data_IF_800244470002
#
_entry.id   IF_800244470002
#
_cell.length_a   1.000
_cell.length_b   1.000
_cell.length_c   1.000
_cell.angle_alpha   90.00
_cell.angle_beta   90.00
_cell.angle_gamma   90.00
#
_symmetry.space_group_name_H-M   'P 1'
#
loop_
_entity.id
_entity.type
_entity.pdbx_description
1 polymer ?
#
# COMPACT_ATOMS: atom_id res chain seq x y z
N UNK A 1 -12.32 15.15 -6.86
CA UNK A 1 -11.51 15.43 -6.24
C UNK A 1 -10.96 14.73 -4.78
N UNK A 2 -10.49 13.80 -4.84
CA UNK A 2 -10.23 12.90 -3.36
C UNK A 2 -9.33 13.53 -2.81
N UNK A 3 -10.15 14.75 -2.04
CA UNK A 3 -9.49 14.97 -0.94
C UNK A 3 -8.13 14.45 -0.23
N UNK A 4 -6.71 15.15 0.17
CA UNK A 4 -5.49 14.71 0.73
C UNK A 4 -6.39 14.41 2.24
N UNK A 5 -5.88 12.98 2.95
CA UNK A 5 -6.66 12.47 4.14
C UNK A 5 -5.64 13.66 5.30
N UNK A 6 -6.11 13.72 5.83
CA UNK A 6 -5.41 14.71 6.86
C UNK A 6 -4.44 14.12 7.58
N UNK A 7 -3.32 14.83 7.78
CA UNK A 7 -1.78 14.15 8.28
C UNK A 7 -2.27 13.80 9.65
N UNK A 8 -2.52 12.95 10.43
CA UNK A 8 -2.89 12.68 11.71
C UNK A 8 -1.34 12.27 12.37
N UNK A 9 -0.25 12.53 12.25
CA UNK A 9 1.08 12.15 12.29
C UNK A 9 1.41 13.86 12.75
N UNK A 10 0.92 14.64 12.12
CA UNK A 10 1.00 16.37 12.51
C UNK A 10 0.37 16.66 13.76
N UNK A 11 -0.29 15.62 14.56
CA UNK A 11 -1.20 16.36 15.61
C UNK A 11 -0.35 15.72 17.03
N UNK A 12 0.17 16.60 17.77
CA UNK A 12 0.99 16.88 18.40
C UNK A 12 0.04 15.93 20.23
N UNK A 13 -0.47 14.60 19.96
CA UNK A 13 -0.74 14.34 21.37
C UNK A 13 -1.51 14.68 22.80
N UNK A 14 -0.31 15.59 23.51
CA UNK A 14 -0.19 16.58 24.25
C UNK A 14 -0.55 17.89 24.44
N UNK A 15 -0.76 18.47 22.96
CA UNK A 15 -1.00 20.17 23.09
C UNK A 15 -2.53 20.10 22.68
N UNK A 16 -3.16 21.29 22.95
CA UNK A 16 -4.62 21.31 22.95
C UNK A 16 -4.93 22.52 21.49
N UNK A 17 -5.34 22.42 20.68
CA UNK A 17 -5.77 22.98 19.51
C UNK A 17 -7.16 23.92 19.81
N UNK A 18 -7.05 25.39 18.81
CA UNK A 18 -8.13 25.87 18.66
C UNK A 18 -8.84 24.86 17.16
N UNK A 19 -10.32 25.36 16.77
CA UNK A 19 -10.58 24.87 15.65
C UNK A 19 -9.50 25.37 14.29
N UNK A 20 -8.76 26.82 14.54
CA UNK A 20 -8.10 26.84 13.43
C UNK A 20 -6.50 26.43 13.42
N UNK A 21 -5.80 26.29 14.99
CA UNK A 21 -5.04 25.73 14.67
C UNK A 21 -4.96 24.43 13.77
N UNK A 22 -6.10 23.44 14.89
CA UNK A 22 -6.23 22.36 14.24
C UNK A 22 -6.51 21.98 12.50
N UNK A 23 -6.84 23.08 12.37
CA UNK A 23 -7.50 23.24 11.00
C UNK A 23 -5.98 23.54 9.82
N UNK A 24 -5.17 24.22 10.60
CA UNK A 24 -3.85 24.60 9.86
C UNK A 24 -2.62 23.62 10.06
N UNK A 25 -3.12 22.95 10.90
CA UNK A 25 -2.17 21.58 11.54
C UNK A 25 -2.42 20.36 10.29
N UNK A 26 -3.59 20.33 9.69
CA UNK A 26 -3.93 19.05 9.29
C UNK A 26 -4.01 19.88 8.19
N UNK A 27 -4.02 20.87 7.45
CA UNK A 27 -3.84 20.84 5.93
C UNK A 27 -5.33 21.44 5.36
N UNK A 28 -6.65 21.24 6.31
CA UNK A 28 -8.02 21.30 5.84
C UNK A 28 -8.65 22.37 6.48
N UNK A 29 -10.53 22.89 5.72
CA UNK A 29 -10.77 24.33 5.96
C UNK A 29 -11.09 24.13 7.27
N UNK A 30 -11.41 25.10 8.40
CA UNK A 30 -11.54 25.53 9.80
C UNK A 30 -13.40 24.84 9.18
N UNK A 31 -13.97 24.75 8.55
CA UNK A 31 -15.30 23.87 8.66
C UNK A 31 -15.57 22.62 8.45
N UNK A 32 -14.29 21.98 8.49
CA UNK A 32 -14.38 20.54 8.22
C UNK A 32 -14.15 20.06 9.79
N UNK A 33 -13.48 20.69 10.32
CA UNK A 33 -13.14 21.05 11.93
C UNK A 33 -14.22 20.98 12.22
N UNK A 34 -15.33 22.27 12.12
CA UNK A 34 -16.11 22.13 12.89
C UNK A 34 -17.27 21.42 12.40
N UNK A 35 -17.45 20.82 11.47
CA UNK A 35 -18.17 19.71 10.93
C UNK A 35 -17.88 18.41 12.18
N UNK A 36 -16.13 18.35 12.19
CA UNK A 36 -16.14 17.32 13.15
C UNK A 36 -16.40 16.87 14.58
N UNK A 37 -16.34 18.31 15.08
CA UNK A 37 -17.21 18.96 16.22
C UNK A 37 -18.80 18.16 16.51
N UNK A 38 -19.44 18.58 15.47
CA UNK A 38 -20.87 18.40 15.36
C UNK A 38 -21.26 16.40 15.57
N UNK A 39 -19.57 16.01 14.53
CA UNK A 39 -20.01 14.47 14.07
C UNK A 39 -19.12 13.96 15.68
N UNK A 40 -18.94 14.26 16.99
CA UNK A 40 -18.78 13.60 18.08
C UNK A 40 -17.07 13.28 18.35
N UNK A 41 -16.44 14.70 17.78
CA UNK A 41 -15.15 14.99 18.11
C UNK A 41 -15.41 15.85 19.82
N UNK A 42 -14.31 14.95 20.64
CA UNK A 42 -14.55 15.88 21.83
C UNK A 42 -13.99 16.90 22.27
N UNK A 43 -14.43 18.09 22.69
CA UNK A 43 -13.48 19.30 22.68
C UNK A 43 -14.11 19.99 24.12
N UNK A 44 -13.18 20.89 25.00
CA UNK A 44 -13.55 21.21 25.93
C UNK A 44 -14.49 22.46 25.68
N UNK A 45 -16.13 22.77 26.30
CA UNK A 45 -17.06 23.73 25.46
C UNK A 45 -16.78 25.17 26.60
N UNK A 46 -16.61 24.85 28.18
CA UNK A 46 -16.41 25.52 29.00
C UNK A 46 -16.31 27.27 28.75
N UNK A 47 -15.20 27.18 28.10
CA UNK A 47 -14.88 28.96 27.54
C UNK A 47 -14.72 28.91 26.41
N UNK A 48 -14.62 30.02 25.67
CA UNK A 48 -14.26 30.06 24.39
C UNK A 48 -12.72 30.77 24.36
N UNK A 49 -11.91 30.29 23.66
CA UNK A 49 -11.86 29.58 22.24
C UNK A 49 -12.00 28.11 22.90
N UNK A 50 -13.00 27.51 21.55
CA UNK A 50 -13.27 26.15 22.30
C UNK A 50 -11.77 25.47 21.74
N UNK A 51 -11.03 24.48 22.68
CA UNK A 51 -9.77 23.42 22.71
C UNK A 51 -10.29 22.06 22.67
N UNK A 52 -9.35 21.75 21.77
CA UNK A 52 -9.91 19.85 20.92
C UNK A 52 -8.49 19.92 21.85
N UNK A 53 -8.31 18.83 22.49
CA UNK A 53 -7.22 17.72 22.56
C UNK A 53 -6.53 17.00 21.57
N UNK A 54 -5.09 17.51 21.34
CA UNK A 54 -4.36 16.43 20.22
C UNK A 54 -4.57 15.06 20.15
N UNK A 55 -4.76 14.65 21.27
CA UNK A 55 -5.21 12.63 22.09
C UNK A 55 -6.86 12.22 21.24
N UNK A 56 -7.47 13.57 21.53
CA UNK A 56 -9.03 12.84 21.31
C UNK A 56 -8.89 13.14 19.49
N UNK A 57 -8.64 14.31 19.60
CA UNK A 57 -8.55 14.68 17.58
C UNK A 57 -7.54 13.90 16.76
N UNK A 58 -6.81 12.71 16.90
CA UNK A 58 -6.13 11.87 16.89
C UNK A 58 -6.38 10.60 16.85
N UNK A 59 -7.59 10.88 17.53
CA UNK A 59 -8.19 9.41 18.17
C UNK A 59 -9.44 9.18 17.12
N UNK A 60 -10.11 10.43 16.68
CA UNK A 60 -11.09 10.71 16.18
C UNK A 60 -10.91 10.45 15.09
N UNK A 61 -9.56 10.71 14.44
CA UNK A 61 -9.49 10.21 12.89
C UNK A 61 -8.92 9.37 12.67
N UNK A 62 -8.18 8.45 13.62
CA UNK A 62 -8.25 7.32 13.68
C UNK A 62 -9.57 6.33 13.39
N UNK A 63 -10.28 6.00 14.08
CA UNK A 63 -11.63 5.82 13.94
C UNK A 63 -12.28 6.17 12.95
N UNK A 64 -12.21 7.09 12.10
CA UNK A 64 -12.83 7.13 10.96
C UNK A 64 -11.71 6.26 10.08
N UNK A 65 -10.61 5.77 10.15
CA UNK A 65 -9.82 5.66 8.78
C UNK A 65 -10.78 4.27 8.65
N UNK A 66 -11.15 4.08 7.38
CA UNK A 66 -11.48 2.72 7.30
C UNK A 66 -11.01 1.61 7.19
N UNK A 67 -11.17 0.45 8.52
CA UNK A 67 -10.63 -0.83 8.53
C UNK A 67 -10.01 -1.44 7.73
N UNK A 68 -8.69 -1.57 7.37
CA UNK A 68 -7.81 -2.36 6.46
C UNK A 68 -8.66 -3.58 6.68
N UNK A 69 -8.61 -3.99 5.34
CA UNK A 69 -9.46 -5.31 5.06
C UNK A 69 -7.99 -6.19 4.75
N UNK A 70 -8.15 -7.49 6.41
CA UNK A 70 -7.31 -8.18 6.28
C UNK A 70 -7.44 -8.57 5.71
N UNK A 71 -6.38 -9.68 4.52
CA UNK A 71 -6.43 -11.10 4.25
C UNK A 71 -5.25 -12.25 4.21
N UNK A 72 -5.98 -13.24 4.54
CA UNK A 72 -4.89 -14.59 5.59
C UNK A 72 -3.53 -14.61 4.69
N UNK A 73 -2.84 -15.73 4.86
CA UNK A 73 -1.85 -16.01 4.19
C UNK A 73 -1.93 -16.27 2.41
N UNK A 74 -2.90 -17.04 2.07
CA UNK A 74 -3.17 -17.66 0.96
C UNK A 74 -4.51 -16.92 0.22
N UNK A 75 -4.83 -15.70 0.72
CA UNK A 75 -5.85 -14.95 0.61
C UNK A 75 -6.05 -13.54 -0.26
N UNK A 76 -6.35 -13.32 -1.46
CA UNK A 76 -5.42 -12.04 -1.99
C UNK A 76 -7.16 -10.91 -2.04
N UNK A 77 -6.55 -9.74 -2.00
CA UNK A 77 -7.93 -8.47 -2.02
C UNK A 77 -7.99 -8.86 -3.63
N UNK A 78 -9.54 -9.33 -3.92
CA UNK A 78 -9.98 -8.89 -5.37
C UNK A 78 -10.53 -7.53 -5.21
N UNK A 79 -10.39 -6.85 -6.04
CA UNK A 79 -10.95 -5.65 -6.63
C UNK A 79 -11.94 -5.50 -7.56
N UNK A 80 -12.42 -6.38 -8.13
CA UNK A 80 -13.95 -6.40 -8.23
C UNK A 80 -14.80 -7.01 -7.70
N UNK A 81 -14.40 -7.61 -6.82
CA UNK A 81 -15.60 -8.60 -5.40
C UNK A 81 -15.53 -7.51 -4.51
N UNK A 82 -14.21 -6.94 -4.20
CA UNK A 82 -13.88 -5.62 -2.92
C UNK A 82 -13.54 -6.36 -1.85
N UNK A 83 -13.78 -8.30 -1.74
CA UNK A 83 -13.22 -8.88 -0.30
C UNK A 83 -12.14 -9.63 -0.55
N UNK A 84 -11.85 -10.14 0.51
CA UNK A 84 -10.76 -11.74 0.41
C UNK A 84 -11.10 -12.40 -0.05
N UNK A 85 -10.73 -12.94 -1.51
CA UNK A 85 -10.77 -14.01 -2.50
C UNK A 85 -9.82 -15.15 -2.40
N UNK A 86 -9.68 -16.55 -2.01
CA UNK A 86 -9.27 -17.97 -2.64
C UNK A 86 -8.35 -17.44 -3.83
N UNK A 87 -7.40 -18.44 -3.65
CA UNK A 87 -7.01 -18.23 -5.69
C UNK A 87 -7.68 -19.36 -6.17
N UNK A 88 -8.07 -19.25 -7.50
CA UNK A 88 -8.62 -20.46 -8.10
C UNK A 88 -7.78 -21.30 -8.40
N UNK A 89 -8.25 -22.51 -8.04
CA UNK A 89 -7.68 -23.69 -7.95
C UNK A 89 -6.81 -23.85 -6.74
N UNK A 90 -6.34 -22.91 -6.17
CA UNK A 90 -5.39 -23.09 -4.75
C UNK A 90 -3.65 -22.51 -5.88
N UNK A 91 -3.72 -22.29 -7.13
CA UNK A 91 -2.80 -21.97 -8.21
C UNK A 91 -2.57 -20.49 -7.73
N UNK A 92 -1.05 -20.08 -7.35
CA UNK A 92 -0.64 -19.12 -7.00
C UNK A 92 0.69 -18.68 -7.82
N UNK A 93 1.06 -18.06 -8.52
CA UNK A 93 2.77 -17.74 -9.15
C UNK A 93 3.59 -16.50 -8.12
N UNK A 94 4.40 -17.13 -8.01
CA UNK A 94 5.52 -16.01 -7.16
C UNK A 94 6.29 -15.49 -8.51
N UNK A 95 6.52 -14.36 -8.47
CA UNK A 95 7.57 -13.15 -8.65
C UNK A 95 8.73 -12.46 -8.11
N UNK A 96 9.61 -12.99 -7.78
CA UNK A 96 10.70 -12.12 -6.99
C UNK A 96 10.73 -10.87 -7.53
N UNK A 97 10.71 -9.64 -6.36
CA UNK A 97 10.92 -8.30 -7.18
C UNK A 97 12.20 -8.04 -6.39
N UNK A 98 12.35 -8.45 -4.99
CA UNK A 98 13.88 -8.02 -4.04
C UNK A 98 14.31 -9.55 -3.71
N UNK A 99 15.54 -9.72 -3.41
CA UNK A 99 15.84 -10.59 -2.71
C UNK A 99 15.42 -11.03 -1.13
N UNK A 100 14.29 -10.32 -0.67
CA UNK A 100 13.72 -10.38 0.46
C UNK A 100 12.24 -10.37 0.30
N UNK A 101 11.53 -10.21 -0.57
CA UNK A 101 10.35 -9.94 -1.05
C UNK A 101 10.17 -9.97 -2.33
N UNK A 102 8.53 -10.56 -2.28
CA UNK A 102 8.15 -10.70 -3.63
C UNK A 102 6.93 -11.01 -4.03
N UNK A 103 6.14 -10.85 -5.54
CA UNK A 103 4.68 -10.75 -5.89
C UNK A 103 4.15 -11.54 -5.74
N UNK A 104 3.04 -12.12 -5.40
CA UNK A 104 2.32 -12.91 -5.10
C UNK A 104 0.94 -12.61 -6.65
N UNK A 105 0.80 -13.59 -7.92
CA UNK A 105 -0.47 -13.26 -8.71
C UNK A 105 -0.97 -14.32 -8.66
N UNK A 106 -2.61 -14.03 -8.50
CA UNK A 106 -3.29 -15.42 -8.30
C UNK A 106 -4.83 -14.84 -9.08
N UNK A 107 -5.78 -16.13 -10.10
CA UNK A 107 -6.56 -16.01 -10.46
C UNK A 107 -7.76 -15.71 -9.40
N UNK A 108 -9.05 -15.00 -8.88
CA UNK A 108 -9.98 -14.65 -8.15
C UNK A 108 -11.21 -15.90 -9.03
N UNK A 109 -11.44 -17.03 -7.58
CA UNK A 109 -12.52 -17.72 -7.81
C UNK A 109 -13.62 -17.64 -8.70
N UNK A 110 -14.04 -16.53 -8.28
CA UNK A 110 -15.29 -16.29 -8.50
C UNK A 110 -15.48 -15.50 -9.91
N UNK A 111 -14.69 -14.23 -9.95
CA UNK A 111 -14.74 -12.93 -11.08
C UNK A 111 -13.45 -13.41 -12.14
N UNK A 112 -12.64 -14.11 -12.06
CA UNK A 112 -11.51 -14.31 -12.73
C UNK A 112 -10.69 -13.87 -12.88
N UNK A 113 -10.45 -12.39 -12.42
CA UNK A 113 -9.58 -11.12 -12.03
C UNK A 113 -8.62 -11.98 -12.10
N UNK A 114 -7.44 -11.26 -12.45
CA UNK A 114 -6.15 -11.04 -11.88
C UNK A 114 -6.26 -10.49 -10.44
N UNK A 115 -5.36 -11.11 -9.40
CA UNK A 115 -5.21 -10.54 -7.97
C UNK A 115 -3.67 -10.53 -7.57
N UNK A 116 -3.31 -9.27 -6.78
CA UNK A 116 -1.57 -9.32 -6.59
C UNK A 116 -1.47 -9.32 -5.02
N UNK A 117 -0.39 -9.57 -4.66
CA UNK A 117 0.05 -9.46 -2.92
C UNK A 117 1.33 -9.65 -2.84
N UNK A 118 1.73 -8.49 -2.33
CA UNK A 118 3.47 -8.85 -2.18
C UNK A 118 3.72 -9.07 -0.39
N UNK A 119 4.48 -10.43 -0.56
CA UNK A 119 4.75 -11.70 0.78
C UNK A 119 6.16 -11.43 0.96
N UNK A 120 6.81 -11.57 1.86
CA UNK A 120 8.27 -11.36 2.62
C UNK A 120 8.47 -12.87 1.69
N UNK A 121 10.15 -12.76 1.44
CA UNK A 121 10.60 -14.33 1.29
C UNK A 121 10.53 -15.31 2.29
N UNK A 122 10.68 -15.21 3.78
CA UNK A 122 10.32 -15.85 4.71
C UNK A 122 8.88 -16.31 4.82
N UNK A 123 8.13 -15.80 4.22
CA UNK A 123 6.91 -16.61 4.22
C UNK A 123 6.47 -17.66 3.39
N UNK A 124 7.16 -17.40 2.39
CA UNK A 124 6.91 -18.51 1.58
C UNK A 124 6.95 -20.43 1.62
N UNK A 125 7.75 -20.76 2.39
CA UNK A 125 7.31 -22.43 3.28
C UNK A 125 6.66 -22.26 3.82
N UNK A 126 5.58 -21.11 4.21
CA UNK A 126 4.25 -21.40 4.90
C UNK A 126 3.42 -21.14 4.05
N UNK A 127 3.07 -20.54 2.67
CA UNK A 127 1.98 -20.59 1.95
C UNK A 127 2.65 -21.49 0.62
N UNK A 128 3.17 -22.26 1.12
CA UNK A 128 3.95 -23.64 -0.33
C UNK A 128 3.10 -25.11 1.06
N UNK A 129 2.68 -24.41 2.10
CA UNK A 129 1.14 -26.09 2.81
C UNK A 129 0.36 -25.67 2.75
N UNK A 130 0.08 -24.46 2.09
CA UNK A 130 -1.71 -23.88 1.82
C UNK A 130 -2.14 -24.07 0.39
N UNK A 131 -0.94 -23.79 -0.77
CA UNK A 131 -1.35 -23.20 -1.42
C UNK A 131 -0.52 -24.04 -2.38
N UNK A 132 -0.61 -24.31 -4.13
CA UNK A 132 0.39 -24.75 -4.90
C UNK A 132 1.07 -23.05 -5.17
N UNK A 133 1.85 -23.07 -5.30
CA UNK A 133 3.03 -22.17 -5.46
C UNK A 133 3.79 -22.48 -6.57
N UNK A 134 3.66 -21.71 -8.03
CA UNK A 134 4.54 -21.91 -9.08
C UNK A 134 5.48 -20.79 -8.75
N UNK A 135 6.68 -21.21 -8.72
CA UNK A 135 7.71 -20.24 -9.36
C UNK A 135 7.88 -19.97 -10.54
N UNK A 136 8.78 -18.69 -10.80
CA UNK A 136 8.99 -18.95 -12.44
C UNK A 136 10.16 -19.34 -12.84
N UNK A 137 9.79 -20.44 -13.51
CA UNK A 137 10.77 -20.74 -14.61
C UNK A 137 11.60 -19.65 -15.03
N UNK A 138 12.92 -19.51 -14.96
CA UNK A 138 13.36 -18.22 -15.16
C UNK A 138 13.44 -18.18 -16.70
N UNK A 139 12.92 -16.67 -16.96
CA UNK A 139 13.29 -16.41 -18.26
C UNK A 139 14.53 -17.05 -18.89
N UNK A 140 14.37 -18.12 -20.06
CA UNK A 140 15.45 -18.76 -20.10
C UNK A 140 15.82 -16.89 -21.08
N UNK A 141 17.09 -16.72 -20.70
CA UNK A 141 17.88 -15.60 -21.00
C UNK A 141 18.52 -16.00 -22.71
N UNK A 142 17.82 -15.37 -23.70
CA UNK A 142 17.26 -16.26 -25.14
C UNK A 142 19.06 -15.92 -25.35
N UNK A 143 19.63 -16.96 -25.02
CA UNK A 143 20.92 -17.46 -25.45
C UNK A 143 22.04 -16.06 -25.33
N UNK A 144 23.30 -16.39 -24.56
CA UNK A 144 24.15 -15.64 -24.35
C UNK A 144 24.41 -15.36 -26.23
N UNK A 145 24.75 -14.07 -26.24
CA UNK A 145 24.48 -13.93 -27.31
C UNK A 145 26.26 -13.64 -27.90
N UNK A 146 26.96 -14.80 -28.51
CA UNK A 146 28.33 -15.30 -28.38
C UNK A 146 28.97 -14.19 -29.86
N UNK A 147 28.32 -13.43 -29.72
CA UNK A 147 28.63 -12.58 -30.86
C UNK A 147 28.42 -10.88 -30.44
N UNK A 148 29.00 -10.20 -29.82
CA UNK A 148 28.05 -8.60 -29.52
C UNK A 148 28.72 -7.72 -30.79
N UNK A 149 27.74 -6.94 -31.02
CA UNK A 149 27.65 -6.16 -32.49
C UNK A 149 29.30 -5.01 -31.92
N UNK A 150 30.04 -5.70 -32.03
CA UNK A 150 31.46 -4.53 -32.04
C UNK A 150 31.31 -3.47 -32.76
N UNK A 151 31.28 -2.42 -32.51
CA UNK A 151 31.41 -1.13 -33.42
C UNK A 151 33.10 -1.25 -34.08
N UNK A 152 33.01 -1.90 -35.08
CA UNK A 152 34.79 -2.12 -35.51
C UNK A 152 34.73 -1.14 -36.90
N UNK A 153 35.10 0.00 -36.46
CA UNK A 153 35.10 1.26 -36.91
C UNK A 153 36.87 1.74 -37.31
N UNK A 154 37.60 1.28 -37.00
CA UNK A 154 39.06 1.39 -36.68
C UNK A 154 39.97 0.50 -37.87
N UNK A 155 39.40 0.50 -39.01
CA UNK A 155 40.19 0.30 -40.11
C UNK A 155 41.31 1.37 -40.98
N UNK A 156 41.48 2.52 -40.16
CA UNK A 156 42.17 3.76 -40.62
C UNK A 156 43.26 4.16 -40.18
N UNK A 157 43.96 3.04 -39.46
CA UNK A 157 45.37 3.47 -38.80
C UNK A 157 46.42 2.55 -39.32
N UNK A 158 46.45 2.14 -40.72
CA UNK A 158 47.31 1.09 -41.02
C UNK A 158 47.53 1.47 -42.54
N UNK A 159 47.66 2.03 -42.92
CA UNK A 159 48.95 2.40 -44.19
C UNK A 159 49.63 3.51 -43.43
N UNK A 160 51.19 3.24 -43.45
CA UNK A 160 52.44 3.91 -43.72
C UNK A 160 52.49 4.98 -44.90
#
# INVERSE_FOLDING_TARGET
MAGRRPNRRAIKQHYSYTTEEAANVLGVAKGSVRRWLKAGLPYLADQRPFLILGGDLRAFLDKRGKPKQRCGLAEFFCFRCREPKAAAGGLIDYIPQTALSGQLSAICEECETIMHKNVSASKLALLERQAAVSFPQGDPRLNEMGNPRCNDHFEKELKA
#
